data_IF_595277396106
#
_entry.id   IF_595277396106
#
_cell.length_a   1.000
_cell.length_b   1.000
_cell.length_c   1.000
_cell.angle_alpha   90.00
_cell.angle_beta   90.00
_cell.angle_gamma   90.00
#
_symmetry.space_group_name_H-M   'P 1'
#
loop_
_entity.id
_entity.type
_entity.pdbx_description
1 polymer ?
#
# COMPACT_ATOMS: atom_id res chain seq x y z
N UNK A 1 -21.56 -13.21 17.37
CA UNK A 1 -21.42 -11.98 16.19
C UNK A 1 -20.38 -12.47 15.07
N UNK A 2 -20.48 -12.06 13.88
CA UNK A 2 -19.96 -12.65 12.43
C UNK A 2 -18.68 -11.72 12.93
N UNK A 3 -17.12 -12.44 12.39
CA UNK A 3 -16.50 -11.67 11.95
C UNK A 3 -16.49 -10.24 11.39
N UNK A 4 -17.47 -10.01 10.58
CA UNK A 4 -17.46 -8.56 9.54
C UNK A 4 -18.62 -7.78 9.96
N UNK A 5 -18.80 -7.65 11.59
CA UNK A 5 -19.93 -6.47 11.87
C UNK A 5 -19.02 -5.85 12.82
N UNK A 6 -17.65 -5.36 12.24
CA UNK A 6 -17.04 -4.38 13.36
C UNK A 6 -17.23 -2.92 12.68
N UNK A 7 -17.91 -2.09 13.75
CA UNK A 7 -18.23 -1.05 13.38
C UNK A 7 -16.85 0.53 13.74
N UNK A 8 -16.44 0.55 12.52
CA UNK A 8 -15.58 1.45 12.45
C UNK A 8 -15.64 3.20 12.77
N UNK A 9 -15.06 3.76 13.91
CA UNK A 9 -15.27 5.10 14.15
C UNK A 9 -14.33 6.25 13.60
N UNK A 10 -14.44 7.27 12.59
CA UNK A 10 -13.64 7.40 11.79
C UNK A 10 -12.76 8.51 12.40
N UNK A 11 -11.37 8.75 11.73
CA UNK A 11 -10.49 10.01 12.73
C UNK A 11 -10.93 11.49 12.00
N UNK A 12 -11.54 11.07 11.11
CA UNK A 12 -12.43 12.45 10.53
C UNK A 12 -13.35 12.18 9.63
N UNK A 13 -14.41 13.48 9.68
CA UNK A 13 -15.42 12.85 8.43
C UNK A 13 -14.89 14.27 7.42
N UNK A 14 -14.05 14.87 7.25
CA UNK A 14 -13.56 15.99 6.57
C UNK A 14 -12.66 15.72 5.42
N UNK A 15 -13.48 14.94 4.48
CA UNK A 15 -12.23 14.70 3.15
C UNK A 15 -11.08 15.23 2.57
N UNK A 16 -11.22 16.92 3.21
CA UNK A 16 -10.10 17.84 2.70
C UNK A 16 -9.00 17.56 3.65
N UNK A 17 -9.57 17.82 4.98
CA UNK A 17 -8.30 17.09 6.33
C UNK A 17 -7.52 15.68 5.77
N UNK A 18 -8.80 14.91 5.97
CA UNK A 18 -7.78 13.27 5.35
C UNK A 18 -7.12 13.46 4.15
N UNK A 19 -7.35 14.11 2.84
CA UNK A 19 -6.22 14.51 2.37
C UNK A 19 -5.22 15.03 2.57
N UNK A 20 -5.20 16.08 2.98
CA UNK A 20 -3.98 17.11 3.72
C UNK A 20 -3.12 16.73 4.66
N UNK A 21 -3.60 15.44 5.56
CA UNK A 21 -2.92 14.66 6.56
C UNK A 21 -2.51 13.71 6.20
N UNK A 22 -2.91 13.07 4.87
CA UNK A 22 -2.60 11.57 4.09
C UNK A 22 -1.68 12.06 2.98
N UNK A 23 -1.29 13.18 2.89
CA UNK A 23 -0.06 13.42 1.78
C UNK A 23 0.94 14.30 2.82
N UNK A 24 0.82 15.26 2.88
CA UNK A 24 1.64 16.39 3.65
C UNK A 24 1.77 16.20 5.15
N UNK A 25 1.48 14.91 5.36
CA UNK A 25 2.00 14.56 7.09
C UNK A 25 3.10 13.70 7.09
N UNK A 26 3.18 12.80 6.14
CA UNK A 26 4.05 12.30 5.60
C UNK A 26 5.58 12.54 5.35
N UNK A 27 4.99 13.87 4.19
CA UNK A 27 6.44 14.55 3.43
C UNK A 27 6.66 15.81 5.02
N UNK A 28 6.32 16.19 5.84
CA UNK A 28 6.96 17.54 6.37
C UNK A 28 7.65 16.06 7.49
N UNK A 29 7.11 15.09 7.92
CA UNK A 29 7.05 13.91 8.99
C UNK A 29 9.04 13.45 8.41
N UNK A 30 8.91 13.29 7.08
CA UNK A 30 10.07 13.18 6.19
C UNK A 30 11.35 14.11 6.14
N UNK A 31 11.18 15.56 5.77
CA UNK A 31 11.69 16.64 5.81
C UNK A 31 12.35 17.01 7.43
N UNK A 32 11.55 17.06 8.56
CA UNK A 32 12.14 17.05 10.27
C UNK A 32 13.26 15.56 10.55
N UNK A 33 12.89 14.30 9.68
CA UNK A 33 13.88 13.23 10.14
C UNK A 33 15.00 13.11 9.72
N UNK A 34 14.77 13.51 7.64
CA UNK A 34 15.79 13.02 6.98
C UNK A 34 15.93 14.35 5.36
N UNK A 35 15.78 15.51 6.25
CA UNK A 35 16.10 16.30 5.00
C UNK A 35 16.82 16.27 3.81
N UNK A 36 17.89 15.71 3.54
CA UNK A 36 18.63 14.73 2.43
C UNK A 36 18.19 14.43 1.32
N UNK A 37 16.98 13.42 2.12
CA UNK A 37 16.64 12.38 1.44
C UNK A 37 15.27 12.80 0.85
N UNK A 38 14.61 13.74 2.00
CA UNK A 38 13.61 14.35 1.02
C UNK A 38 13.96 14.93 -0.39
N UNK A 39 15.03 15.95 0.02
CA UNK A 39 15.78 16.83 -1.28
C UNK A 39 16.01 15.70 -2.34
N UNK A 40 16.65 14.76 -2.22
CA UNK A 40 16.55 13.61 -3.06
C UNK A 40 15.31 13.27 -3.69
N UNK A 41 14.26 12.95 -3.11
CA UNK A 41 12.50 12.55 -3.20
C UNK A 41 12.28 13.84 -4.19
N UNK A 42 12.44 15.25 -4.01
CA UNK A 42 12.01 16.28 -5.00
C UNK A 42 12.88 16.01 -6.38
N UNK A 43 14.22 15.78 -6.09
CA UNK A 43 14.79 15.73 -7.54
C UNK A 43 14.26 14.57 -8.02
N UNK A 44 14.67 13.28 -7.68
CA UNK A 44 14.22 12.18 -8.10
C UNK A 44 12.84 12.65 -9.05
N UNK A 45 11.19 13.13 -8.34
CA UNK A 45 10.34 13.34 -8.76
C UNK A 45 10.33 13.70 -10.39
N UNK A 46 11.30 14.85 -10.45
CA UNK A 46 11.45 15.28 -11.91
C UNK A 46 12.61 14.52 -12.88
N UNK A 47 13.62 13.58 -12.58
CA UNK A 47 14.05 12.60 -13.62
C UNK A 47 12.93 11.78 -14.43
N UNK A 48 13.25 11.67 -15.84
CA UNK A 48 12.84 11.00 -16.64
C UNK A 48 13.18 9.04 -16.24
N UNK A 49 11.49 8.70 -16.68
CA UNK A 49 12.01 7.21 -16.94
C UNK A 49 12.44 7.08 -18.03
N UNK A 50 13.69 5.88 -18.54
CA UNK A 50 14.45 6.05 -19.21
C UNK A 50 13.51 4.52 -20.23
N UNK A 51 13.27 3.50 -19.40
CA UNK A 51 13.13 2.68 -19.36
C UNK A 51 11.56 1.90 -19.81
N UNK A 52 10.79 1.11 -20.20
CA UNK A 52 9.59 0.83 -20.76
C UNK A 52 8.69 0.69 -19.42
N UNK A 53 7.77 1.16 -19.68
CA UNK A 53 6.62 1.50 -18.01
C UNK A 53 6.54 0.05 -17.47
N UNK A 54 6.43 -0.92 -18.40
CA UNK A 54 6.70 -2.61 -17.61
C UNK A 54 7.69 -2.96 -16.80
N UNK A 55 9.11 -2.66 -17.64
CA UNK A 55 10.11 -2.48 -16.55
C UNK A 55 10.72 -1.74 -15.41
N UNK A 56 10.10 -0.61 -15.77
CA UNK A 56 10.24 0.53 -14.28
C UNK A 56 8.96 -0.12 -12.95
N UNK A 57 7.78 -0.45 -13.51
CA UNK A 57 6.60 -1.07 -12.83
C UNK A 57 7.00 -2.30 -11.77
N UNK A 58 7.98 -3.34 -12.62
CA UNK A 58 8.61 -4.40 -11.78
C UNK A 58 9.88 -4.23 -11.53
N UNK A 59 10.37 -2.73 -11.35
CA UNK A 59 11.31 -2.38 -10.54
C UNK A 59 11.22 -1.73 -9.44
N UNK A 60 10.23 -1.01 -9.71
CA UNK A 60 9.91 0.01 -8.37
C UNK A 60 8.60 -0.70 -7.31
N UNK A 61 7.54 -1.52 -7.85
CA UNK A 61 6.48 -1.96 -7.03
C UNK A 61 6.75 -3.65 -6.86
N UNK A 62 6.88 -4.06 -5.50
CA UNK A 62 6.68 -5.09 -5.06
C UNK A 62 5.91 -6.58 -5.58
N UNK A 63 4.67 -6.07 -6.50
CA UNK A 63 3.35 -6.65 -7.07
C UNK A 63 2.45 -5.65 -7.35
N UNK A 64 1.79 -5.91 -7.80
CA UNK A 64 1.04 -5.53 -9.42
C UNK A 64 -0.09 -6.22 -9.46
N UNK A 65 -1.64 -5.42 -9.79
CA UNK A 65 -2.72 -5.92 -10.57
C UNK A 65 -3.61 -4.88 -11.16
N UNK A 66 -4.22 -5.01 -12.22
CA UNK A 66 -5.17 -4.54 -12.60
C UNK A 66 -6.88 -5.16 -13.01
N UNK A 67 -7.45 -3.69 -12.56
CA UNK A 67 -9.09 -3.83 -12.53
C UNK A 67 -9.04 -3.10 -13.85
N UNK A 68 -9.80 -3.28 -14.67
CA UNK A 68 -10.07 -2.23 -16.06
C UNK A 68 -8.83 -1.60 -16.31
N UNK A 69 -9.25 0.12 -16.27
CA UNK A 69 -8.48 1.18 -16.16
C UNK A 69 -7.64 1.57 -15.25
N UNK A 70 -8.14 0.84 -14.04
CA UNK A 70 -7.20 1.32 -12.60
C UNK A 70 -5.93 -0.02 -12.23
N UNK A 71 -4.99 0.29 -12.06
CA UNK A 71 -3.94 -0.49 -11.74
C UNK A 71 -3.38 -0.37 -10.29
N UNK A 72 -3.39 -1.09 -9.80
CA UNK A 72 -2.75 -0.97 -8.28
C UNK A 72 -1.68 -1.73 -7.76
N UNK A 73 -0.68 -1.04 -7.21
CA UNK A 73 0.67 -1.30 -6.89
C UNK A 73 1.32 -1.74 -5.75
N UNK A 74 1.49 -2.83 -5.26
CA UNK A 74 2.05 -3.13 -3.61
C UNK A 74 3.09 -2.91 -3.55
N UNK A 75 3.17 -2.09 -2.25
CA UNK A 75 4.61 -1.41 -2.11
C UNK A 75 5.34 -1.73 -0.60
N UNK A 76 5.80 -3.09 -0.27
CA UNK A 76 5.77 -3.63 1.01
C UNK A 76 7.24 -2.87 1.74
N UNK A 77 7.34 -2.63 2.75
CA UNK A 77 8.05 -2.09 3.77
C UNK A 77 8.91 -3.01 4.18
N UNK A 78 10.59 -3.24 4.75
CA UNK A 78 11.06 -3.78 5.12
C UNK A 78 11.48 -3.80 6.32
N UNK A 79 11.16 -2.60 7.30
CA UNK A 79 11.77 -2.25 8.60
C UNK A 79 10.78 -2.50 9.40
N UNK A 80 10.79 -3.05 10.75
CA UNK A 80 9.63 -3.37 11.74
C UNK A 80 8.94 -2.19 12.15
N UNK A 81 9.23 -0.97 11.81
CA UNK A 81 8.45 0.08 12.34
C UNK A 81 8.58 1.10 11.32
N UNK A 82 6.93 2.01 11.45
CA UNK A 82 6.42 3.15 10.18
C UNK A 82 7.94 4.06 9.93
N UNK A 83 8.16 3.40 8.52
CA UNK A 83 9.03 4.56 7.56
C UNK A 83 8.76 5.45 7.05
N UNK A 84 8.76 7.20 7.50
CA UNK A 84 8.12 7.90 6.38
C UNK A 84 8.97 8.19 5.13
N UNK A 85 9.72 7.43 4.56
CA UNK A 85 10.48 6.97 3.74
C UNK A 85 9.72 6.07 2.65
N UNK A 86 8.62 4.44 2.88
CA UNK A 86 8.13 3.83 2.14
C UNK A 86 7.15 4.96 1.58
N UNK A 87 5.97 5.93 2.13
CA UNK A 87 5.07 7.18 1.61
C UNK A 87 6.19 7.80 0.52
N UNK A 88 7.07 8.43 0.94
CA UNK A 88 7.90 9.11 -0.23
C UNK A 88 8.88 8.09 -1.56
N UNK A 89 9.08 7.12 -1.16
CA UNK A 89 9.21 6.17 -2.05
C UNK A 89 7.68 6.05 -3.21
N UNK A 90 6.57 6.26 -2.71
CA UNK A 90 5.41 5.53 -3.50
C UNK A 90 5.16 7.10 -4.29
N UNK A 91 4.52 8.22 -3.53
CA UNK A 91 4.69 9.16 -4.05
C UNK A 91 5.64 9.82 -5.21
N UNK A 92 7.09 9.17 -4.69
CA UNK A 92 7.64 9.83 -6.12
C UNK A 92 7.65 8.71 -7.45
N UNK A 93 7.42 7.44 -7.08
CA UNK A 93 7.28 6.24 -8.19
C UNK A 93 5.72 6.36 -9.37
N UNK A 94 4.57 7.11 -8.30
CA UNK A 94 3.60 7.35 -8.95
C UNK A 94 3.88 8.68 -10.13
N UNK A 95 4.44 9.90 -9.31
CA UNK A 95 4.31 11.30 -9.75
C UNK A 95 5.22 10.42 -11.32
N UNK A 96 6.57 9.84 -10.93
CA UNK A 96 7.15 9.39 -11.99
C UNK A 96 6.76 8.60 -13.36
N UNK A 97 6.15 7.61 -12.83
CA UNK A 97 5.04 6.82 -14.04
C UNK A 97 3.87 7.19 -14.92
N UNK A 98 3.13 8.56 -13.68
CA UNK A 98 2.28 9.68 -14.62
C UNK A 98 2.79 10.27 -15.17
N UNK A 99 3.92 10.96 -15.28
CA UNK A 99 4.99 11.65 -15.78
C UNK A 99 5.10 10.82 -17.11
N UNK A 100 5.70 9.79 -17.29
CA UNK A 100 6.04 8.85 -18.14
C UNK A 100 5.35 8.66 -19.25
N UNK A 101 4.07 8.29 -18.62
CA UNK A 101 2.81 7.95 -19.34
C UNK A 101 1.86 9.01 -19.88
N UNK A 102 2.18 10.14 -19.26
CA UNK A 102 1.62 11.45 -20.13
C UNK A 102 2.04 12.01 -21.46
N UNK A 103 3.80 11.22 -21.25
CA UNK A 103 4.49 11.66 -22.05
C UNK A 103 4.31 10.88 -24.01
N UNK A 104 3.98 10.14 -22.92
CA UNK A 104 3.56 8.41 -24.54
C UNK A 104 2.52 8.79 -24.68
N UNK A 105 1.17 10.10 -24.39
CA UNK A 105 0.54 10.63 -24.78
C UNK A 105 -0.92 9.84 -24.13
N UNK A 106 -1.20 8.85 -23.01
CA UNK A 106 -1.97 8.52 -22.39
C UNK A 106 -2.41 9.04 -21.43
N UNK A 107 -3.47 8.88 -21.03
CA UNK A 107 -4.13 9.98 -19.53
C UNK A 107 -3.00 8.90 -18.15
N UNK A 108 -3.07 10.13 -17.24
CA UNK A 108 -2.17 8.88 -15.94
C UNK A 108 -3.17 9.68 -14.97
N UNK A 109 -3.72 8.77 -14.19
CA UNK A 109 -4.48 9.80 -12.62
C UNK A 109 -3.86 9.28 -11.68
N UNK A 110 -2.37 9.64 -10.77
CA UNK A 110 -2.34 8.90 -9.29
C UNK A 110 -3.31 8.84 -8.52
N UNK A 111 -3.57 7.40 -8.16
CA UNK A 111 -4.19 7.44 -6.92
C UNK A 111 -3.68 6.96 -5.84
N UNK A 112 -3.16 7.79 -4.38
CA UNK A 112 -2.23 8.35 -3.89
C UNK A 112 -2.93 7.28 -2.49
N UNK A 113 -1.58 6.64 -1.70
CA UNK A 113 -2.03 5.76 -0.59
C UNK A 113 -3.16 5.87 0.45
N UNK A 114 -3.14 7.27 0.59
CA UNK A 114 -4.40 7.67 1.53
C UNK A 114 -5.57 8.65 0.61
N UNK A 115 -5.62 8.13 -0.58
CA UNK A 115 -7.06 8.75 -0.87
C UNK A 115 -7.99 8.66 -0.61
N UNK A 116 -8.99 9.71 -0.07
CA UNK A 116 -10.29 9.56 0.25
C UNK A 116 -11.34 9.61 -0.51
N UNK A 117 -11.11 9.60 -1.80
CA UNK A 117 -11.88 9.06 -3.06
C UNK A 117 -12.13 8.03 -3.59
N UNK A 118 -11.45 6.77 -3.32
CA UNK A 118 -10.84 5.64 -3.63
C UNK A 118 -10.53 4.78 -2.65
N UNK A 119 -11.19 3.05 -2.38
CA UNK A 119 -11.21 2.37 -1.28
C UNK A 119 -10.18 1.58 -1.95
N UNK A 120 -8.48 1.68 -2.40
CA UNK A 120 -7.69 0.66 -2.74
C UNK A 120 -7.50 -0.69 -2.09
N UNK A 121 -7.46 -0.80 -0.79
CA UNK A 121 -7.71 -2.03 -0.06
C UNK A 121 -8.68 -3.05 -0.95
N UNK A 122 -10.28 -2.48 -1.19
CA UNK A 122 -11.32 -2.87 -1.99
C UNK A 122 -10.79 -3.23 -3.33
N UNK A 123 -10.62 -2.37 -3.97
CA UNK A 123 -10.04 -2.54 -5.85
C UNK A 123 -8.99 -3.52 -5.47
N UNK A 124 -7.87 -4.20 -4.34
CA UNK A 124 -6.36 -5.01 -4.70
C UNK A 124 -7.47 -6.53 -3.96
N UNK A 125 -8.20 -6.05 -3.34
CA UNK A 125 -8.80 -7.79 -2.82
C UNK A 125 -9.81 -7.97 -4.41
N UNK A 126 -10.16 -6.94 -4.88
CA UNK A 126 -11.41 -7.06 -6.68
C UNK A 126 -10.04 -7.65 -7.32
N UNK A 127 -9.03 -7.44 -7.45
CA UNK A 127 -8.03 -7.39 -8.62
C UNK A 127 -7.25 -8.42 -8.17
N UNK A 128 -7.57 -9.71 -7.20
CA UNK A 128 -6.99 -10.66 -6.77
C UNK A 128 -5.57 -10.34 -5.98
N UNK A 129 -4.79 -9.21 -5.57
CA UNK A 129 -3.79 -9.35 -4.40
C UNK A 129 -3.67 -10.05 -3.07
N UNK A 130 -4.94 -10.14 -2.98
CA UNK A 130 -5.10 -11.05 -1.18
C UNK A 130 -6.28 -10.89 -0.91
N UNK A 131 -5.93 -10.94 0.35
CA UNK A 131 -7.62 -11.37 0.51
C UNK A 131 -7.80 -9.86 2.01
N UNK A 132 -9.10 -9.48 2.50
CA UNK A 132 -9.62 -8.75 3.75
C UNK A 132 -9.41 -9.19 4.67
N UNK A 133 -8.51 -8.54 6.01
CA UNK A 133 -8.43 -8.82 7.38
C UNK A 133 -9.64 -8.51 7.59
N UNK A 134 -10.15 -8.85 9.47
CA UNK A 134 -11.19 -8.16 9.70
C UNK A 134 -11.24 -6.52 9.96
N UNK A 135 -10.07 -5.77 9.96
CA UNK A 135 -9.97 -4.36 9.95
C UNK A 135 -10.29 -3.79 8.19
N UNK A 136 -10.67 -4.47 7.30
CA UNK A 136 -10.72 -4.32 5.96
C UNK A 136 -9.75 -3.64 5.04
N UNK A 137 -8.56 -4.57 6.10
CA UNK A 137 -7.22 -3.93 5.25
C UNK A 137 -7.14 -5.30 4.26
N UNK A 138 -6.00 -4.99 3.04
CA UNK A 138 -5.66 -5.63 1.98
C UNK A 138 -4.34 -6.75 3.05
N UNK A 139 -4.44 -7.88 3.04
CA UNK A 139 -3.71 -8.98 3.50
C UNK A 139 -2.82 -9.77 2.38
N UNK A 140 -1.49 -8.89 2.01
CA UNK A 140 -1.34 -10.04 0.93
C UNK A 140 -0.40 -11.26 0.99
N UNK A 141 -0.56 -12.85 0.22
CA UNK A 141 -0.33 -13.70 0.69
C UNK A 141 1.30 -13.42 1.01
N UNK A 142 2.24 -12.59 0.56
CA UNK A 142 4.25 -12.52 0.45
C UNK A 142 4.09 -11.79 1.50
N UNK A 143 3.39 -11.04 1.56
CA UNK A 143 3.89 -9.26 2.73
C UNK A 143 3.32 -9.02 3.54
N UNK A 144 2.21 -10.47 3.73
CA UNK A 144 1.37 -9.83 4.51
C UNK A 144 0.79 -7.98 4.94
N UNK A 145 -0.19 -7.62 5.97
CA UNK A 145 -0.41 -6.29 6.08
C UNK A 145 0.57 -5.23 5.53
N UNK A 146 2.29 -5.41 5.76
CA UNK A 146 3.13 -5.07 5.94
C UNK A 146 3.27 -4.44 4.85
N UNK A 147 2.14 -3.57 3.91
CA UNK A 147 2.41 -2.97 2.93
C UNK A 147 2.07 -1.67 2.59
N UNK A 148 2.39 -0.69 1.67
CA UNK A 148 1.35 0.27 0.74
C UNK A 148 0.72 0.13 0.16
N UNK A 149 -0.44 0.58 -0.27
CA UNK A 149 -1.28 0.45 -1.64
C UNK A 149 -0.95 1.64 -2.31
N UNK A 150 -0.94 1.89 -3.87
CA UNK A 150 -0.98 2.59 -4.62
C UNK A 150 -1.60 2.72 -5.82
N UNK A 151 -2.05 3.65 -6.54
CA UNK A 151 -2.66 3.00 -7.92
C UNK A 151 -2.25 4.16 -9.39
N UNK A 152 -2.59 3.86 -10.21
CA UNK A 152 -2.92 4.48 -11.45
C UNK A 152 -4.20 4.43 -12.24
N UNK A 153 -4.79 5.29 -12.63
CA UNK A 153 -6.06 5.45 -13.44
C UNK A 153 -5.08 5.89 -15.27
N UNK A 154 -5.45 4.64 -15.82
CA UNK A 154 -5.16 5.09 -17.14
C UNK A 154 -5.47 4.03 -18.14
N UNK A 155 -5.09 4.28 -19.34
CA UNK A 155 -5.81 4.14 -20.71
C UNK A 155 -4.95 3.05 -21.32
N UNK A 156 -3.42 2.66 -20.70
CA UNK A 156 -2.31 2.65 -21.32
C UNK A 156 -2.67 0.92 -21.63
N UNK A 157 -2.14 0.30 -22.75
CA UNK A 157 -2.47 -1.29 -22.25
C UNK A 157 -0.75 -2.07 -21.59
N UNK A 158 -1.57 -2.19 -20.83
CA UNK A 158 -0.34 -3.24 -19.77
C UNK A 158 -0.46 -4.12 -20.08
N UNK A 159 0.87 -5.03 -20.21
CA UNK A 159 0.49 -6.74 -20.58
C UNK A 159 1.35 -7.25 -18.75
N UNK A 160 1.54 -6.65 -18.27
CA UNK A 160 2.45 -7.08 -16.69
C UNK A 160 1.06 -8.35 -16.12
N UNK A 161 1.21 -8.93 -15.49
CA UNK A 161 1.11 -10.08 -15.11
C UNK A 161 0.91 -9.60 -13.04
N UNK A 162 0.16 -9.95 -12.29
CA UNK A 162 0.65 -10.29 -10.97
C UNK A 162 1.85 -11.05 -10.83
N UNK A 163 2.71 -11.20 -10.12
CA UNK A 163 3.31 -11.75 -9.01
C UNK A 163 3.14 -13.04 -8.28
N UNK A 164 1.83 -12.91 -7.81
CA UNK A 164 1.67 -13.80 -6.75
C UNK A 164 0.29 -14.36 -7.08
N UNK A 165 -0.33 -15.37 -6.10
CA UNK A 165 -1.21 -15.90 -5.65
C UNK A 165 -1.32 -17.08 -4.89
N UNK A 166 -2.47 -16.51 -4.13
CA UNK A 166 -2.53 -17.58 -2.70
C UNK A 166 -3.30 -16.54 -2.02
N UNK A 167 -3.83 -17.62 -0.38
CA UNK A 167 -4.65 -16.83 0.98
C UNK A 167 -3.68 -15.80 1.17
N UNK A 168 -3.87 -14.89 1.65
CA UNK A 168 -3.55 -13.33 2.17
C UNK A 168 -4.37 -13.73 3.99
N UNK A 169 -5.48 -13.53 4.69
CA UNK A 169 -5.92 -13.42 5.61
C UNK A 169 -6.29 -14.99 5.86
N UNK A 170 -6.06 -15.62 6.68
CA UNK A 170 -6.20 -17.00 7.04
C UNK A 170 -7.20 -17.01 8.63
N UNK A 171 -8.09 -15.92 8.62
CA UNK A 171 -8.54 -15.64 9.75
C UNK A 171 -8.59 -16.23 10.68
N UNK A 172 -7.18 -16.12 11.65
CA UNK A 172 -6.81 -16.80 12.82
C UNK A 172 -7.11 -15.96 13.74
N UNK A 173 -7.67 -14.67 14.16
CA UNK A 173 -7.75 -13.61 14.98
C UNK A 173 -7.23 -13.51 15.26
N UNK A 174 -5.53 -13.17 15.53
CA UNK A 174 -4.41 -13.12 15.95
C UNK A 174 -4.74 -11.27 16.23
N UNK A 175 -4.41 -10.55 15.40
CA UNK A 175 -4.70 -9.01 15.27
C UNK A 175 -6.06 -8.76 16.62
N UNK A 176 -7.25 -9.77 16.28
CA UNK A 176 -8.34 -9.27 16.90
C UNK A 176 -8.09 -9.07 18.38
N UNK A 177 -7.50 -10.52 18.94
CA UNK A 177 -6.98 -10.67 20.26
C UNK A 177 -6.46 -10.18 20.84
N UNK A 178 -5.29 -9.22 20.30
CA UNK A 178 -4.28 -8.04 20.76
C UNK A 178 -4.47 -7.04 20.55
N UNK A 179 -5.74 -6.65 20.23
CA UNK A 179 -5.91 -5.17 20.05
C UNK A 179 -6.42 -4.43 21.68
N UNK A 180 -5.75 -3.31 21.64
CA UNK A 180 -6.12 -2.70 22.78
C UNK A 180 -7.60 -1.96 23.11
N UNK A 181 -8.05 -1.81 21.88
CA UNK A 181 -9.23 -1.74 21.69
C UNK A 181 -10.47 -2.84 21.98
N UNK A 182 -9.66 -3.89 22.45
CA UNK A 182 -11.48 -5.10 22.28
C UNK A 182 -12.03 -5.26 21.51
N UNK A 183 -12.01 -5.53 20.22
CA UNK A 183 -12.72 -5.29 19.12
C UNK A 183 -13.95 -6.15 19.45
N UNK A 184 -13.25 -7.76 20.23
CA UNK A 184 -14.21 -8.98 20.12
C UNK A 184 -15.18 -8.42 21.25
N UNK A 185 -14.87 -8.07 22.37
CA UNK A 185 -15.85 -7.56 23.59
C UNK A 185 -16.76 -6.69 22.15
N UNK A 186 -16.61 -5.30 22.53
CA UNK A 186 -17.18 -4.35 22.08
C UNK A 186 -17.60 -4.48 20.77
N UNK A 187 -17.16 -4.94 19.36
CA UNK A 187 -17.75 -4.57 18.16
C UNK A 187 -17.51 -3.37 17.43
N UNK A 188 -16.52 -2.64 18.24
CA UNK A 188 -15.95 -1.10 18.09
C UNK A 188 -14.87 -0.86 17.48
N UNK A 189 -14.45 -0.15 16.57
CA UNK A 189 -12.62 0.39 16.80
C UNK A 189 -12.47 1.55 16.16
N UNK A 190 -11.93 2.59 16.93
CA UNK A 190 -11.66 4.05 16.81
C UNK A 190 -10.10 4.25 16.46
N UNK A 191 -10.40 4.42 14.86
CA UNK A 191 -9.46 4.39 13.68
C UNK A 191 -8.06 5.55 14.45
N UNK A 192 -9.21 6.80 14.96
CA UNK A 192 -8.37 7.81 15.80
C UNK A 192 -7.16 7.45 16.84
N UNK A 193 -7.91 6.20 17.22
CA UNK A 193 -6.32 5.14 18.02
C UNK A 193 -5.74 4.55 17.58
N UNK A 194 -5.62 4.17 16.35
CA UNK A 194 -5.10 3.44 15.06
C UNK A 194 -3.57 4.07 14.87
N UNK A 195 -3.31 5.89 14.91
CA UNK A 195 -2.55 6.35 14.02
C UNK A 195 -1.26 5.95 14.75
N UNK A 196 -0.93 5.58 15.68
CA UNK A 196 0.82 5.52 16.06
C UNK A 196 0.66 3.45 16.37
N UNK A 197 -0.23 2.66 16.85
CA UNK A 197 -0.27 1.78 17.01
C UNK A 197 -0.30 0.56 15.86
N UNK A 198 0.71 -0.58 15.76
CA UNK A 198 1.16 -1.37 14.60
C UNK A 198 0.96 -2.74 14.90
N UNK A 199 0.06 -3.34 16.22
CA UNK A 199 -0.02 -4.09 16.85
C UNK A 199 -0.35 -5.63 16.00
N UNK A 200 -1.61 -4.92 15.50
CA UNK A 200 -1.98 -5.98 14.35
C UNK A 200 -1.85 -6.31 13.19
N UNK A 201 -0.42 -5.34 12.34
CA UNK A 201 0.25 -6.06 11.20
C UNK A 201 1.56 -6.26 12.51
N UNK A 202 2.34 -6.25 13.38
CA UNK A 202 3.52 -6.92 13.86
C UNK A 202 2.78 -8.10 14.01
N UNK A 203 1.83 -8.66 14.64
CA UNK A 203 1.51 -10.32 15.12
C UNK A 203 0.80 -10.90 13.95
N UNK A 204 0.51 -10.31 13.09
CA UNK A 204 -0.19 -11.30 11.54
C UNK A 204 0.44 -12.01 11.28
N UNK A 205 0.41 -13.52 11.13
CA UNK A 205 1.29 -14.65 10.52
C UNK A 205 1.64 -14.33 9.25
N UNK A 206 0.98 -14.15 8.20
CA UNK A 206 0.80 -13.64 6.83
C UNK A 206 2.13 -13.18 6.55
N UNK A 207 3.02 -13.79 5.22
CA UNK A 207 3.91 -12.97 4.94
C UNK A 207 5.10 -13.00 5.97
N UNK A 208 4.94 -13.73 7.06
CA UNK A 208 6.19 -14.32 7.87
C UNK A 208 6.86 -15.86 7.52
N UNK A 209 7.95 -16.10 7.73
CA UNK A 209 8.49 -17.50 7.57
C UNK A 209 9.25 -17.66 6.63
N UNK A 210 9.58 -19.17 6.55
CA UNK A 210 10.65 -19.43 5.15
C UNK A 210 10.05 -19.08 4.00
N UNK A 211 9.01 -19.19 3.88
CA UNK A 211 8.14 -19.63 2.38
C UNK A 211 8.15 -18.32 2.16
N UNK A 212 7.82 -17.14 2.56
CA UNK A 212 7.37 -15.79 2.52
C UNK A 212 8.78 -15.07 2.22
N UNK A 213 9.87 -16.05 2.66
CA UNK A 213 11.41 -15.32 2.20
C UNK A 213 11.89 -15.61 1.02
N UNK A 214 11.39 -16.90 0.97
CA UNK A 214 12.00 -17.71 -0.34
C UNK A 214 11.36 -17.17 -1.64
N UNK A 215 9.70 -16.72 -1.04
CA UNK A 215 9.19 -15.70 -1.94
C UNK A 215 9.40 -14.17 -2.37
N UNK A 216 9.60 -13.44 -1.26
CA UNK A 216 10.77 -12.44 -1.82
C UNK A 216 12.38 -12.37 -2.39
N UNK A 217 12.68 -13.79 -2.13
CA UNK A 217 13.88 -13.88 -2.60
C UNK A 217 14.14 -13.59 -4.40
N UNK A 218 13.03 -14.72 -4.25
CA UNK A 218 12.83 -14.99 -6.13
C UNK A 218 12.22 -13.47 -6.84
N UNK A 219 11.56 -12.66 -5.75
CA UNK A 219 11.35 -11.80 -6.54
C UNK A 219 12.06 -10.66 -6.64
N UNK A 220 13.38 -10.53 -5.76
CA UNK A 220 14.32 -9.62 -5.72
C UNK A 220 15.37 -10.04 -6.95
N UNK A 221 15.41 -11.08 -7.04
CA UNK A 221 15.94 -11.73 -8.59
C UNK A 221 15.70 -11.40 -9.96
N UNK A 222 14.33 -11.70 -9.64
CA UNK A 222 13.45 -11.03 -10.96
C UNK A 222 13.50 -9.67 -11.66
N UNK A 223 13.73 -8.76 -10.14
CA UNK A 223 13.93 -7.31 -10.27
C UNK A 223 15.36 -6.70 -10.77
N UNK A 224 16.62 -7.67 -11.00
CA UNK A 224 17.69 -7.83 -10.95
C UNK A 224 18.30 -8.00 -12.45
#
# INVERSE_FOLDING_TARGET
MSRRDLRFIPLSADLEKIRFFGTLRSSLLLLKQAPLQFVRHQVLRRLPVRQSVEVFIAHEADDFAQLGDVWLFVHAWRLPRFAPLAFARVHTFLHRLARRLRWEGYRAEPLDPLSPTINLPRLAVEAGLGDFSPYGLLVHPVFGPRLILSGMRTDYPLTLRPCWGGVGCNDCDACLKLCPQRPLESGVVGLGRCQTCAICLTVCPTGKGRRARALRQELARRAS
#
